data_IF_521977972473
#
_entry.id   IF_521977972473
#
_cell.length_a   1.000
_cell.length_b   1.000
_cell.length_c   1.000
_cell.angle_alpha   90.00
_cell.angle_beta   90.00
_cell.angle_gamma   90.00
#
_symmetry.space_group_name_H-M   'P 1'
#
loop_
_entity.id
_entity.type
_entity.pdbx_description
1 polymer ?
#
# COMPACT_ATOMS: atom_id res chain seq x y z
N UNK A 1 3.75 -5.72 -23.90
CA UNK A 1 4.68 -5.65 -23.21
C UNK A 1 4.74 -7.02 -21.98
N UNK A 2 5.91 -7.78 -22.29
CA UNK A 2 5.79 -8.87 -21.42
C UNK A 2 6.29 -8.58 -20.42
N UNK A 3 5.16 -8.54 -19.48
CA UNK A 3 5.75 -7.64 -17.74
C UNK A 3 6.89 -8.99 -17.20
N UNK A 4 7.78 -8.95 -17.11
CA UNK A 4 9.26 -9.93 -16.50
C UNK A 4 8.93 -10.36 -15.17
N UNK A 5 7.99 -9.23 -14.43
CA UNK A 5 7.86 -9.04 -13.41
C UNK A 5 6.78 -10.57 -12.76
N UNK A 6 5.65 -10.21 -13.61
CA UNK A 6 4.82 -11.07 -13.72
C UNK A 6 5.37 -13.08 -13.16
N UNK A 7 6.28 -13.39 -13.62
CA UNK A 7 7.06 -14.63 -12.94
C UNK A 7 7.55 -15.32 -11.99
N UNK A 8 8.32 -14.06 -10.96
CA UNK A 8 8.46 -14.27 -9.87
C UNK A 8 7.35 -14.04 -8.69
N UNK A 9 6.35 -13.54 -9.01
CA UNK A 9 5.58 -13.94 -8.05
C UNK A 9 4.69 -15.10 -7.67
N UNK A 10 5.08 -15.80 -6.64
CA UNK A 10 4.13 -16.61 -6.43
C UNK A 10 2.82 -16.91 -6.35
N UNK A 11 2.51 -18.44 -6.74
CA UNK A 11 1.01 -18.31 -6.98
C UNK A 11 -0.38 -17.81 -5.69
N UNK A 12 0.33 -18.22 -4.81
CA UNK A 12 -0.55 -17.91 -3.36
C UNK A 12 -0.05 -16.55 -2.90
N UNK A 13 0.66 -15.58 -3.86
CA UNK A 13 1.00 -14.08 -3.20
C UNK A 13 -0.27 -13.29 -2.89
N UNK A 14 -0.48 -12.40 -2.14
CA UNK A 14 -1.65 -11.85 -1.46
C UNK A 14 -0.46 -10.39 -1.92
N UNK A 15 -1.46 -9.23 -1.84
CA UNK A 15 -0.92 -7.75 -2.08
C UNK A 15 -1.00 -7.15 -0.76
N UNK A 16 0.36 -6.41 -0.15
CA UNK A 16 -0.14 -5.11 0.41
C UNK A 16 -0.53 -3.65 -0.05
N UNK A 17 -0.80 -2.78 0.35
CA UNK A 17 -0.83 -1.93 -0.65
C UNK A 17 -0.94 -0.53 0.31
N UNK A 18 -0.22 0.09 0.13
CA UNK A 18 0.51 1.32 1.05
C UNK A 18 0.20 2.82 0.20
N UNK A 19 -0.70 3.00 0.65
CA UNK A 19 -1.31 4.16 0.50
C UNK A 19 -0.92 5.78 1.43
N UNK A 20 0.39 6.59 0.58
CA UNK A 20 0.37 7.98 1.43
C UNK A 20 0.19 9.14 0.78
N UNK A 21 -0.30 10.29 1.70
CA UNK A 21 -0.73 11.39 0.53
C UNK A 21 -0.91 12.69 1.55
N UNK A 22 -0.98 13.73 0.42
CA UNK A 22 -1.67 15.64 1.36
C UNK A 22 -3.00 15.65 1.36
N UNK A 23 -3.45 15.98 2.03
CA UNK A 23 -5.02 16.52 1.28
C UNK A 23 -5.27 17.90 2.47
N UNK A 24 -6.16 18.55 1.62
CA UNK A 24 -6.11 20.23 2.03
C UNK A 24 -6.92 20.33 3.23
N UNK A 25 -8.17 19.21 3.62
CA UNK A 25 -9.41 19.03 4.69
C UNK A 25 -8.81 18.60 5.89
N UNK A 26 -7.36 18.07 5.91
CA UNK A 26 -6.58 17.04 7.10
C UNK A 26 -6.22 18.57 8.03
N UNK A 27 -6.37 18.59 9.25
CA UNK A 27 -5.91 19.44 9.83
C UNK A 27 -4.82 18.78 10.77
N UNK A 28 -4.65 17.45 10.76
CA UNK A 28 -3.87 16.05 11.74
C UNK A 28 -3.98 14.93 10.76
N UNK A 29 -2.41 14.10 10.54
CA UNK A 29 -2.66 13.21 10.73
C UNK A 29 -3.83 11.85 10.42
N UNK A 30 -4.08 11.20 9.51
CA UNK A 30 -4.53 10.27 9.26
C UNK A 30 -4.50 8.66 9.10
N UNK A 31 -4.06 8.04 10.09
CA UNK A 31 -3.34 6.64 9.82
C UNK A 31 -4.53 5.35 10.30
N UNK A 32 -4.12 4.28 8.97
CA UNK A 32 -5.31 3.09 9.28
C UNK A 32 -4.22 2.27 8.74
N UNK A 33 -4.38 0.68 9.17
CA UNK A 33 -3.60 -0.21 9.17
C UNK A 33 -5.00 -1.61 9.00
N UNK A 34 -5.18 -2.23 8.35
CA UNK A 34 -6.27 -3.04 7.70
C UNK A 34 -5.77 -4.11 7.51
N UNK A 35 -6.12 -5.28 7.86
CA UNK A 35 -6.36 -6.43 7.18
C UNK A 35 -7.71 -6.57 6.56
N UNK A 36 -7.69 -7.39 5.58
CA UNK A 36 -9.20 -7.76 5.19
C UNK A 36 -9.44 -9.65 5.27
N UNK A 37 -10.54 -9.70 6.01
CA UNK A 37 -10.65 -11.21 6.26
C UNK A 37 -10.38 -12.27 5.24
N UNK A 38 -10.74 -11.68 3.98
CA UNK A 38 -10.68 -12.45 2.90
C UNK A 38 -9.73 -11.61 1.97
N UNK A 39 -8.63 -12.32 1.17
CA UNK A 39 -7.71 -11.60 0.15
C UNK A 39 -8.51 -11.43 -0.89
N UNK A 40 -9.16 -9.98 -1.52
CA UNK A 40 -10.05 -9.50 -2.32
C UNK A 40 -9.31 -8.48 -3.86
N UNK A 41 -9.46 -8.73 -4.64
CA UNK A 41 -8.90 -8.15 -5.66
C UNK A 41 -9.90 -6.70 -5.75
N UNK A 42 -9.15 -5.56 -5.44
CA UNK A 42 -9.26 -4.29 -5.85
C UNK A 42 -9.18 -3.42 -6.70
N UNK A 43 -10.47 -3.54 -7.49
CA UNK A 43 -9.89 -3.01 -8.74
C UNK A 43 -9.47 -1.94 -8.98
N UNK A 44 -8.31 -1.82 -9.77
CA UNK A 44 -6.95 -1.03 -10.48
C UNK A 44 -6.13 -0.33 -9.40
N UNK A 45 -6.25 -1.06 -8.33
CA UNK A 45 -5.68 -0.63 -6.76
C UNK A 45 -4.05 -1.55 -6.95
N UNK A 46 -3.74 -2.39 -7.72
CA UNK A 46 -2.53 -3.07 -7.65
C UNK A 46 -2.39 -3.30 -9.05
N UNK A 47 -1.28 -3.01 -9.34
CA UNK A 47 -0.49 -2.88 -11.36
C UNK A 47 -0.35 -4.88 -11.85
N UNK A 48 -0.68 -5.41 -10.88
CA UNK A 48 -0.71 -7.24 -11.01
C UNK A 48 -2.11 -7.69 -10.40
N UNK A 49 -2.45 -8.31 -11.00
CA UNK A 49 -4.12 -9.11 -10.50
C UNK A 49 -3.69 -10.00 -9.13
N UNK A 50 -3.29 -10.07 -8.26
CA UNK A 50 -2.92 -10.04 -6.82
C UNK A 50 -3.86 -10.04 -5.85
N UNK A 51 -4.89 -10.36 -4.88
CA UNK A 51 -5.83 -10.14 -3.98
C UNK A 51 -5.05 -9.10 -3.01
N UNK A 52 -5.51 -8.53 -2.51
CA UNK A 52 -5.36 -7.58 -1.45
C UNK A 52 -5.34 -8.30 -0.27
N UNK A 53 -4.61 -8.40 0.76
CA UNK A 53 -4.92 -9.09 1.96
C UNK A 53 -4.89 -7.71 3.12
N UNK A 54 -3.49 -6.69 2.79
CA UNK A 54 -3.51 -5.51 3.69
C UNK A 54 -3.42 -4.44 3.00
N UNK A 55 -3.87 -3.58 4.22
CA UNK A 55 -3.62 -1.82 2.96
C UNK A 55 -3.14 -1.25 4.37
N UNK A 56 -2.26 -0.25 4.37
CA UNK A 56 -1.76 1.37 5.04
C UNK A 56 -1.81 2.35 4.69
N UNK A 57 -2.62 2.90 5.23
CA UNK A 57 -3.40 4.18 4.86
C UNK A 57 -2.64 5.02 5.88
N UNK A 58 -1.94 6.41 5.24
CA UNK A 58 -1.19 7.42 5.90
C UNK A 58 -1.98 8.75 4.45
N UNK A 59 -2.77 9.58 5.30
CA UNK A 59 -2.84 10.71 4.74
C UNK A 59 -2.78 11.90 5.80
N UNK A 60 -2.31 13.09 5.52
CA UNK A 60 -2.07 14.25 6.30
C UNK A 60 -1.99 15.87 5.54
N UNK A 61 -2.13 16.73 6.57
CA UNK A 61 -2.31 17.91 5.83
C UNK A 61 -0.51 18.19 4.99
N UNK A 62 -0.45 19.21 4.04
CA UNK A 62 0.20 19.93 3.45
C UNK A 62 1.32 19.80 4.26
N UNK A 63 2.63 19.78 3.66
CA UNK A 63 3.77 20.28 3.32
C UNK A 63 4.92 19.03 4.83
N UNK A 64 4.50 17.92 4.83
CA UNK A 64 4.94 16.78 4.88
C UNK A 64 4.87 15.33 4.05
N UNK A 65 5.03 15.92 2.71
CA UNK A 65 4.90 14.73 1.98
C UNK A 65 6.17 14.26 1.59
N UNK A 66 7.07 14.19 2.60
CA UNK A 66 8.63 13.80 2.02
C UNK A 66 8.38 12.90 2.99
N UNK A 67 8.19 13.39 4.72
CA UNK A 67 7.93 12.46 5.81
C UNK A 67 6.99 11.84 5.16
N UNK A 68 5.66 11.92 4.92
CA UNK A 68 5.11 10.47 4.56
C UNK A 68 5.59 9.62 3.08
N UNK A 69 6.21 9.63 2.41
CA UNK A 69 6.66 8.81 1.62
C UNK A 69 7.53 8.22 2.58
N UNK A 70 8.59 8.84 3.15
CA UNK A 70 9.83 7.60 4.23
C UNK A 70 8.85 6.89 5.09
N UNK A 71 7.95 7.18 5.55
CA UNK A 71 6.76 6.33 6.32
C UNK A 71 6.76 5.36 5.66
N UNK A 72 5.60 5.39 4.47
CA UNK A 72 4.86 4.64 3.15
C UNK A 72 6.28 3.84 2.72
N UNK A 73 7.70 4.38 2.93
CA UNK A 73 8.39 2.79 1.91
C UNK A 73 8.88 2.01 3.43
N UNK A 74 9.12 2.50 4.50
CA UNK A 74 9.50 1.96 5.98
C UNK A 74 8.34 0.81 6.36
N UNK A 75 6.96 1.12 5.72
CA UNK A 75 6.32 0.18 6.40
C UNK A 75 5.98 -0.75 4.98
N UNK A 76 6.49 -0.41 3.61
CA UNK A 76 6.34 -1.52 2.90
C UNK A 76 7.51 -2.24 2.96
N UNK A 77 8.63 -1.61 3.25
CA UNK A 77 9.79 -2.77 3.56
C UNK A 77 9.47 -3.79 4.95
N UNK A 78 8.93 -3.63 5.99
CA UNK A 78 8.53 -3.97 6.98
C UNK A 78 7.80 -5.14 6.63
N UNK A 79 6.26 -5.46 5.66
CA UNK A 79 5.63 -6.36 5.07
C UNK A 79 6.76 -6.96 4.58
N UNK A 80 7.48 -6.92 3.78
CA UNK A 80 8.54 -8.27 2.45
C UNK A 80 9.20 -8.63 4.11
N UNK A 81 8.98 -8.70 5.27
CA UNK A 81 10.20 -9.39 6.11
C UNK A 81 9.88 -10.49 6.15
N UNK A 82 10.36 -11.54 6.77
CA UNK A 82 9.42 -12.80 7.16
C UNK A 82 8.97 -13.27 8.50
#
# INVERSE_FOLDING_TARGET
LKNKFMKKIPRDAEASNVLVGEVDFLNKPFVAFVRLAQATTLGGLTEVPVPTRFLFILLGPQGKAKSYNEIGRAIATLMVDD
#
